data_IF_766434921552
#
_entry.id   IF_766434921552
#
_cell.length_a   1.000
_cell.length_b   1.000
_cell.length_c   1.000
_cell.angle_alpha   90.00
_cell.angle_beta   90.00
_cell.angle_gamma   90.00
#
_symmetry.space_group_name_H-M   'P 1'
#
loop_
_entity.id
_entity.type
_entity.pdbx_description
1 polymer ?
#
# COMPACT_ATOMS: atom_id res chain seq x y z
N UNK A 1 25.19 -5.34 2.30
CA UNK A 1 25.53 -3.94 2.07
C UNK A 1 26.68 -3.89 2.71
N UNK A 2 27.80 -3.70 1.97
CA UNK A 2 29.33 -3.16 2.20
C UNK A 2 28.90 -1.76 2.80
N UNK A 3 28.96 -1.24 4.25
CA UNK A 3 29.11 -0.24 4.68
C UNK A 3 27.61 0.32 4.97
N UNK A 4 27.02 0.24 5.84
CA UNK A 4 25.47 0.46 6.00
C UNK A 4 25.22 1.72 6.72
N UNK A 5 25.78 2.18 7.85
CA UNK A 5 25.94 3.74 7.80
C UNK A 5 25.85 4.69 7.30
N UNK A 6 26.73 4.86 6.02
CA UNK A 6 26.87 6.16 4.89
C UNK A 6 25.79 5.35 3.66
N UNK A 7 25.32 4.49 3.63
CA UNK A 7 24.55 4.00 2.39
C UNK A 7 23.52 4.39 2.90
N UNK A 8 22.77 3.75 3.83
CA UNK A 8 21.60 4.25 4.02
C UNK A 8 21.05 5.77 3.80
N UNK A 9 21.97 7.06 4.82
CA UNK A 9 20.94 8.34 4.42
C UNK A 9 21.45 8.86 3.03
N UNK A 10 22.12 7.96 2.20
CA UNK A 10 22.08 8.00 0.61
C UNK A 10 20.76 7.68 -0.11
N UNK A 11 20.82 6.60 0.18
CA UNK A 11 19.97 5.91 -0.26
C UNK A 11 18.61 6.25 -0.16
N UNK A 12 18.25 6.78 1.02
CA UNK A 12 17.02 7.16 1.54
C UNK A 12 16.92 8.44 0.58
N UNK A 13 17.45 9.47 0.43
CA UNK A 13 17.83 10.73 0.36
C UNK A 13 17.26 10.89 -1.56
N UNK A 14 17.70 9.50 -2.46
CA UNK A 14 17.44 9.17 -3.88
C UNK A 14 15.70 8.78 -3.99
N UNK A 15 15.28 7.82 -2.92
CA UNK A 15 13.83 7.63 -2.90
C UNK A 15 13.13 8.55 -2.79
N UNK A 16 13.15 9.42 -1.65
CA UNK A 16 12.85 10.98 -1.58
C UNK A 16 12.21 11.73 -2.92
N UNK A 17 13.43 11.80 -3.22
CA UNK A 17 13.32 12.89 -4.88
C UNK A 17 12.58 12.15 -5.72
N UNK A 18 12.96 10.64 -6.02
CA UNK A 18 12.32 10.22 -6.94
C UNK A 18 10.70 9.63 -6.75
N UNK A 19 10.21 9.72 -5.06
CA UNK A 19 9.10 10.12 -5.01
C UNK A 19 8.40 11.07 -5.40
N UNK A 20 8.96 12.14 -5.09
CA UNK A 20 8.53 13.73 -5.45
C UNK A 20 8.42 13.88 -7.00
N UNK A 21 9.47 13.61 -7.70
CA UNK A 21 9.63 13.85 -8.94
C UNK A 21 8.70 12.78 -9.70
N UNK A 22 7.98 11.65 -9.71
CA UNK A 22 7.33 11.24 -9.90
C UNK A 22 5.51 11.12 -9.59
N UNK A 23 5.44 11.80 -8.50
CA UNK A 23 4.22 12.35 -7.97
C UNK A 23 4.15 13.95 -8.69
N UNK A 24 4.57 14.33 -8.76
CA UNK A 24 4.59 16.33 -9.48
C UNK A 24 4.36 15.45 -11.39
N UNK A 25 5.27 15.43 -11.36
CA UNK A 25 5.41 14.76 -13.15
C UNK A 25 3.83 14.58 -13.20
N UNK A 26 3.59 13.01 -12.54
CA UNK A 26 2.14 12.32 -12.69
C UNK A 26 0.91 13.21 -12.51
N UNK A 27 1.06 14.11 -11.25
CA UNK A 27 0.16 14.87 -11.28
C UNK A 27 -0.61 15.46 -12.28
N UNK A 28 0.87 16.39 -12.71
CA UNK A 28 0.75 17.28 -13.99
C UNK A 28 0.34 16.79 -15.19
N UNK A 29 0.53 15.41 -15.81
CA UNK A 29 -0.08 15.03 -16.69
C UNK A 29 -1.35 14.71 -16.85
N UNK A 30 -1.78 14.15 -15.49
CA UNK A 30 -3.37 13.76 -15.96
C UNK A 30 -4.08 14.89 -15.70
N UNK A 31 -3.75 16.29 -14.74
CA UNK A 31 -4.47 17.18 -14.73
C UNK A 31 -5.38 17.74 -15.70
N UNK A 32 -4.69 17.97 -17.06
CA UNK A 32 -5.21 18.61 -18.21
C UNK A 32 -6.13 18.03 -18.70
N UNK A 33 -6.43 16.22 -18.28
CA UNK A 33 -6.79 14.97 -19.35
C UNK A 33 -8.72 14.92 -18.33
N UNK A 34 -8.53 15.49 -17.15
CA UNK A 34 -9.55 15.33 -16.09
C UNK A 34 -10.39 16.65 -16.48
N UNK A 35 -11.33 16.85 -16.69
CA UNK A 35 -12.76 17.91 -16.77
C UNK A 35 -12.73 17.68 -15.34
N UNK A 36 -12.95 19.44 -14.92
CA UNK A 36 -12.39 19.47 -13.06
C UNK A 36 -14.40 19.05 -12.63
N UNK A 37 -15.00 19.05 -13.94
CA UNK A 37 -17.10 18.77 -13.52
C UNK A 37 -17.30 17.19 -13.92
N UNK A 38 -16.32 16.32 -14.25
CA UNK A 38 -16.81 15.07 -14.29
C UNK A 38 -17.55 14.53 -13.47
N UNK A 39 -19.18 14.01 -12.93
CA UNK A 39 -19.74 13.98 -11.51
C UNK A 39 -18.73 12.62 -11.11
N UNK A 40 -18.01 11.30 -11.92
CA UNK A 40 -17.14 10.34 -11.01
C UNK A 40 -16.19 10.68 -10.17
N UNK A 41 -15.89 12.18 -10.23
CA UNK A 41 -15.05 12.65 -9.18
C UNK A 41 -15.60 12.38 -7.75
N UNK A 42 -16.73 13.55 -8.01
CA UNK A 42 -18.15 14.29 -6.81
C UNK A 42 -18.90 12.90 -6.12
N UNK A 43 -18.85 12.09 -6.83
CA UNK A 43 -19.76 10.73 -6.18
C UNK A 43 -18.78 9.60 -5.53
N UNK A 44 -17.98 10.21 -5.19
CA UNK A 44 -17.08 8.67 -4.42
C UNK A 44 -17.46 7.14 -4.99
N UNK A 45 -17.10 7.07 -6.33
CA UNK A 45 -17.01 5.87 -6.65
C UNK A 45 -16.62 5.27 -6.13
N UNK A 46 -17.77 3.90 -5.90
CA UNK A 46 -17.16 2.88 -4.40
C UNK A 46 -16.78 1.80 -5.52
N UNK A 47 -15.45 1.49 -5.32
CA UNK A 47 -14.41 0.12 -5.38
C UNK A 47 -13.05 0.64 -6.07
N UNK A 48 -12.32 -0.51 -6.01
CA UNK A 48 -10.97 0.07 -7.09
C UNK A 48 -11.07 0.71 -8.38
N UNK A 49 -12.03 0.38 -8.83
CA UNK A 49 -12.18 1.77 -10.36
C UNK A 49 -12.28 3.08 -10.27
N UNK A 50 -12.46 3.66 -9.18
CA UNK A 50 -12.41 4.93 -9.05
C UNK A 50 -10.94 5.76 -8.87
N UNK A 51 -10.06 4.69 -8.95
CA UNK A 51 -8.39 5.89 -9.15
C UNK A 51 -8.90 6.93 -10.19
N UNK A 52 -7.74 7.94 -9.84
CA UNK A 52 -7.81 8.85 -10.96
C UNK A 52 -7.30 8.46 -12.17
N UNK A 53 -6.15 7.38 -12.09
CA UNK A 53 -5.79 7.13 -13.75
C UNK A 53 -6.76 5.95 -14.56
N UNK A 54 -7.69 5.61 -13.65
CA UNK A 54 -8.67 4.93 -14.47
C UNK A 54 -9.65 5.60 -14.86
N UNK A 55 -9.92 6.90 -14.41
CA UNK A 55 -10.88 7.71 -15.03
C UNK A 55 -10.02 8.32 -16.17
N UNK A 56 -9.13 8.97 -16.18
CA UNK A 56 -8.38 9.44 -16.88
C UNK A 56 -7.70 8.16 -18.25
N UNK A 57 -7.72 7.14 -17.83
CA UNK A 57 -7.82 5.99 -19.32
C UNK A 57 -9.00 5.68 -19.87
N UNK A 58 -10.20 5.75 -19.31
CA UNK A 58 -11.92 5.89 -19.89
C UNK A 58 -11.86 7.49 -20.65
N UNK A 59 -11.58 8.22 -20.22
CA UNK A 59 -11.69 9.50 -20.82
C UNK A 59 -11.18 9.18 -22.56
N UNK A 60 -9.96 8.96 -22.15
CA UNK A 60 -8.89 8.45 -23.24
C UNK A 60 -9.43 7.54 -24.29
N UNK A 61 -10.43 7.07 -23.98
CA UNK A 61 -10.88 5.78 -24.82
C UNK A 61 -10.13 5.24 -25.24
N UNK A 62 -9.29 4.56 -24.60
CA UNK A 62 -8.38 3.49 -25.38
C UNK A 62 -9.08 2.24 -24.83
N UNK A 63 -9.76 1.29 -24.90
CA UNK A 63 -9.69 -0.33 -24.42
C UNK A 63 -9.13 -0.92 -23.38
N UNK A 64 -9.13 -1.35 -22.55
CA UNK A 64 -8.50 -2.19 -21.36
C UNK A 64 -7.64 -1.82 -20.92
N UNK A 65 -6.75 -0.03 -21.13
CA UNK A 65 -5.95 0.42 -20.64
C UNK A 65 -6.04 0.21 -18.93
N UNK A 66 -7.35 0.83 -18.31
CA UNK A 66 -7.97 0.20 -16.76
C UNK A 66 -7.62 -0.77 -16.22
N UNK A 67 -7.57 -1.79 -17.02
CA UNK A 67 -7.68 -3.03 -16.42
C UNK A 67 -5.99 -3.17 -16.00
N UNK A 68 -4.97 -2.76 -17.26
CA UNK A 68 -3.58 -2.77 -16.80
C UNK A 68 -2.92 -2.23 -15.81
N UNK A 69 -3.77 -0.88 -15.35
CA UNK A 69 -3.25 -0.37 -14.36
C UNK A 69 -3.35 -1.02 -13.15
N UNK A 70 -4.96 -1.04 -12.94
CA UNK A 70 -5.50 -2.25 -11.87
C UNK A 70 -4.61 -3.36 -11.75
N UNK A 71 -4.36 -4.06 -12.13
CA UNK A 71 -3.13 -5.18 -12.55
C UNK A 71 -2.20 -4.90 -11.74
N UNK A 72 -1.20 -3.96 -12.54
CA UNK A 72 -0.01 -3.27 -12.05
C UNK A 72 -0.10 -3.03 -10.74
N UNK A 73 -1.35 -2.41 -10.12
CA UNK A 73 -1.40 -1.85 -8.77
C UNK A 73 -1.37 -2.92 -7.53
N UNK A 74 -2.16 -3.81 -7.98
CA UNK A 74 -2.32 -5.02 -7.42
C UNK A 74 -1.69 -5.85 -7.04
N UNK A 75 -0.12 -5.95 -8.56
CA UNK A 75 0.74 -6.60 -8.26
C UNK A 75 1.81 -6.12 -7.55
N UNK A 76 1.99 -4.68 -7.70
CA UNK A 76 2.85 -3.78 -6.97
C UNK A 76 2.37 -4.40 -5.31
N UNK A 77 1.38 -4.04 -4.44
CA UNK A 77 0.91 -4.37 -3.67
C UNK A 77 1.30 -5.44 -3.14
N UNK A 78 1.08 -6.19 -3.62
CA UNK A 78 1.27 -7.84 -3.45
C UNK A 78 2.91 -8.05 -3.13
N UNK A 79 3.59 -7.43 -4.35
CA UNK A 79 5.00 -7.39 -3.74
C UNK A 79 5.75 -6.63 -2.99
N UNK A 80 5.15 -5.38 -2.32
CA UNK A 80 5.32 -4.71 -1.29
C UNK A 80 4.84 -5.60 -0.02
N UNK A 81 3.87 -6.00 0.54
CA UNK A 81 3.01 -6.81 1.06
C UNK A 81 3.76 -7.66 1.23
N UNK A 82 4.22 -8.70 0.68
CA UNK A 82 5.34 -9.68 0.55
C UNK A 82 6.33 -9.52 1.65
N UNK A 83 7.31 -7.81 1.54
CA UNK A 83 8.34 -7.81 2.48
C UNK A 83 7.96 -7.25 3.58
N UNK A 84 6.65 -6.55 3.25
CA UNK A 84 6.34 -5.89 5.23
C UNK A 84 5.91 -7.01 5.80
N UNK A 85 4.99 -8.45 4.97
CA UNK A 85 4.88 -9.55 5.89
C UNK A 85 5.86 -10.08 7.19
N UNK A 86 6.96 -10.46 5.91
CA UNK A 86 8.34 -11.29 6.18
C UNK A 86 8.97 -10.25 7.58
N UNK A 87 8.64 -8.76 6.97
CA UNK A 87 9.38 -8.02 8.08
C UNK A 87 8.31 -7.87 9.81
N UNK A 88 7.23 -8.18 9.45
CA UNK A 88 6.00 -8.33 10.78
C UNK A 88 6.34 -9.23 11.13
N UNK A 89 6.61 -10.56 10.91
CA UNK A 89 6.90 -11.86 11.40
C UNK A 89 7.87 -11.93 11.86
N UNK A 90 9.54 -11.19 11.51
CA UNK A 90 10.49 -11.18 12.22
C UNK A 90 10.44 -10.35 13.41
N UNK A 91 9.91 -9.18 13.36
CA UNK A 91 9.53 -8.26 14.49
C UNK A 91 9.14 -9.24 15.60
N UNK A 92 8.20 -9.82 15.20
CA UNK A 92 7.00 -10.65 16.03
C UNK A 92 7.76 -11.76 17.09
N UNK A 93 8.77 -12.36 16.21
CA UNK A 93 9.43 -13.31 16.52
C UNK A 93 10.44 -12.55 17.68
N UNK A 94 11.09 -11.48 16.98
CA UNK A 94 12.19 -10.82 17.98
C UNK A 94 11.82 -10.13 19.58
N UNK A 95 10.57 -9.89 19.42
CA UNK A 95 9.56 -9.35 20.63
C UNK A 95 8.76 -10.95 21.25
N UNK A 96 9.21 -11.65 21.13
CA UNK A 96 8.84 -12.91 21.49
C UNK A 96 10.44 -13.64 22.41
N UNK A 97 11.34 -13.25 21.64
CA UNK A 97 12.39 -13.95 22.29
C UNK A 97 13.03 -12.91 23.52
N UNK A 98 12.78 -11.63 23.01
CA UNK A 98 12.59 -10.51 24.45
C UNK A 98 11.77 -11.31 25.63
N UNK A 99 11.13 -11.77 25.53
CA UNK A 99 10.06 -12.47 27.04
C UNK A 99 8.83 -11.52 26.64
N UNK A 100 8.86 -10.12 25.72
CA UNK A 100 7.53 -9.29 25.83
C UNK A 100 6.28 -10.49 25.07
N UNK A 101 6.53 -10.93 24.13
CA UNK A 101 5.03 -11.63 23.64
C UNK A 101 4.98 -13.24 23.61
N UNK A 102 3.89 -13.55 23.79
CA UNK A 102 3.42 -15.38 24.20
C UNK A 102 4.75 -16.25 24.12
N UNK A 103 4.78 -17.19 24.89
CA UNK A 103 6.35 -17.82 24.09
C UNK A 103 6.04 -18.73 23.55
N UNK A 104 4.63 -19.33 23.07
CA UNK A 104 4.53 -20.09 21.73
C UNK A 104 4.64 -19.46 20.60
N UNK A 105 4.95 -18.62 20.63
CA UNK A 105 5.27 -17.54 19.29
C UNK A 105 7.08 -17.87 18.35
N UNK A 106 7.78 -18.20 19.73
CA UNK A 106 9.14 -18.64 19.31
C UNK A 106 9.37 -19.99 18.89
N UNK A 107 8.53 -20.91 18.93
CA UNK A 107 8.63 -22.28 18.51
C UNK A 107 8.75 -21.90 16.83
N UNK A 108 10.36 -22.06 16.80
CA UNK A 108 10.49 -22.73 15.31
C UNK A 108 10.62 -23.80 14.98
N UNK A 109 10.36 -24.34 13.21
CA UNK A 109 10.39 -25.48 12.74
C UNK A 109 11.56 -25.82 12.61
N UNK A 110 11.83 -27.17 12.57
CA UNK A 110 13.48 -27.58 12.49
C UNK A 110 14.09 -26.83 11.22
N UNK A 111 13.67 -26.18 10.14
CA UNK A 111 14.30 -25.37 9.29
C UNK A 111 14.25 -24.00 9.44
N UNK A 112 14.53 -23.18 10.94
CA UNK A 112 14.10 -21.93 10.94
C UNK A 112 12.95 -21.54 11.24
N UNK A 113 12.20 -21.65 10.34
CA UNK A 113 10.79 -20.78 10.08
C UNK A 113 9.77 -21.08 11.15
N UNK A 114 9.73 -19.37 11.48
CA UNK A 114 8.55 -19.34 12.64
C UNK A 114 7.25 -19.58 12.23
N UNK A 115 6.79 -20.89 12.05
CA UNK A 115 5.42 -20.54 11.44
C UNK A 115 4.32 -20.49 12.54
N UNK A 116 4.29 -20.60 13.52
CA UNK A 116 3.63 -19.71 14.73
C UNK A 116 3.55 -18.21 14.72
N UNK A 117 4.28 -17.45 14.42
CA UNK A 117 4.51 -16.31 13.99
C UNK A 117 3.98 -15.59 12.98
N UNK A 118 4.06 -16.87 11.69
CA UNK A 118 3.65 -16.00 10.42
C UNK A 118 1.36 -16.53 10.61
N UNK A 119 1.55 -17.43 11.44
CA UNK A 119 0.04 -17.64 11.18
C UNK A 119 -0.70 -16.70 12.29
N UNK A 120 0.29 -16.00 13.52
CA UNK A 120 -0.36 -15.23 13.83
C UNK A 120 -0.54 -13.68 13.03
N UNK A 121 0.27 -13.59 12.62
CA UNK A 121 0.33 -11.76 11.23
C UNK A 121 -0.64 -12.21 10.35
N UNK A 122 -1.21 -13.00 9.58
CA UNK A 122 -1.87 -13.85 8.62
C UNK A 122 -3.49 -13.13 10.00
N UNK A 123 -3.59 -13.88 10.67
CA UNK A 123 -5.08 -13.86 11.48
C UNK A 123 -5.20 -12.37 11.95
N UNK A 124 -4.20 -11.55 12.33
CA UNK A 124 -4.33 -10.23 12.73
C UNK A 124 -4.90 -9.35 11.02
N UNK A 125 -4.22 -9.78 10.08
CA UNK A 125 -4.62 -8.95 8.91
C UNK A 125 -6.42 -9.54 8.17
N UNK A 126 -6.38 -10.72 8.64
CA UNK A 126 -7.80 -11.02 8.75
C UNK A 126 -9.02 -10.53 9.22
N UNK A 127 -8.24 -10.18 10.47
CA UNK A 127 -9.43 -9.50 11.22
C UNK A 127 -9.53 -8.22 11.41
N UNK A 128 -8.38 -7.36 10.85
CA UNK A 128 -8.56 -6.10 10.77
C UNK A 128 -9.43 -5.76 9.20
N UNK A 129 -9.64 -6.52 8.22
CA UNK A 129 -9.63 -6.51 6.92
C UNK A 129 -11.38 -6.57 7.44
N UNK A 130 -11.88 -7.50 8.54
CA UNK A 130 -13.50 -7.89 9.13
C UNK A 130 -13.60 -6.25 9.40
N UNK A 131 -12.54 -5.39 10.23
CA UNK A 131 -13.21 -4.24 10.59
C UNK A 131 -14.17 -3.35 9.44
N UNK A 132 -15.07 -2.99 8.94
CA UNK A 132 -15.14 -2.36 7.73
C UNK A 132 -14.64 -0.85 7.89
N UNK A 133 -14.16 -0.48 6.92
CA UNK A 133 -13.15 1.23 7.19
C UNK A 133 -14.72 2.07 7.15
N UNK A 134 -14.97 2.91 8.40
CA UNK A 134 -15.62 3.87 8.54
C UNK A 134 -14.95 4.56 7.40
N UNK A 135 -15.52 4.59 6.08
CA UNK A 135 -15.45 5.92 4.96
C UNK A 135 -15.98 7.50 6.17
N UNK A 136 -14.81 7.95 6.20
CA UNK A 136 -15.26 9.56 6.44
C UNK A 136 -16.37 10.48 5.60
N UNK A 137 -17.21 10.06 5.88
CA UNK A 137 -17.81 11.23 5.21
C UNK A 137 -17.97 12.92 5.65
N UNK A 138 -18.01 12.92 4.49
CA UNK A 138 -17.70 14.35 3.68
C UNK A 138 -17.32 15.90 5.26
N UNK A 139 -16.28 15.83 4.46
CA UNK A 139 -15.41 17.58 5.44
C UNK A 139 -15.82 18.86 4.05
N UNK A 140 -16.93 18.49 2.80
CA UNK A 140 -16.92 19.78 2.53
C UNK A 140 -18.39 19.78 2.40
N UNK A 141 -18.70 20.03 3.71
CA UNK A 141 -20.04 21.05 3.66
C UNK A 141 -20.40 21.92 3.03
N UNK A 142 -21.02 23.34 3.08
CA UNK A 142 -21.33 24.08 2.22
C UNK A 142 -21.35 25.44 2.80
N UNK A 143 -20.26 26.52 2.56
CA UNK A 143 -20.58 27.96 3.67
C UNK A 143 -18.91 28.58 2.78
N UNK A 144 -18.73 28.62 1.42
CA UNK A 144 -18.60 30.40 1.66
C UNK A 144 -18.30 30.61 -0.33
#
# INVERSE_FOLDING_TARGET
MQSPRRNLPTAGKRYFYQLVLFYIIGAFAISPILPSDDPKLLRGGSGAGASLWSIAARNAGIVGLDSVINTVILLSALSAGNSYFYMSTRALYSTALIGSAPRFLMKCTKSGFPYNAVTCSTAICLSISMYPPKEQPCLIGPSI
#
